data_IF_764814952324
#
_entry.id   IF_764814952324
#
_cell.length_a   1.000
_cell.length_b   1.000
_cell.length_c   1.000
_cell.angle_alpha   90.00
_cell.angle_beta   90.00
_cell.angle_gamma   90.00
#
_symmetry.space_group_name_H-M   'P 1'
#
loop_
_entity.id
_entity.type
_entity.pdbx_description
1 polymer ?
#
# COMPACT_ATOMS: atom_id res chain seq x y z
N UNK A 1 10.80 25.45 4.21
CA UNK A 1 10.80 24.91 2.61
C UNK A 1 11.78 23.76 3.40
N UNK A 2 11.19 22.54 2.16
CA UNK A 2 12.18 21.48 2.31
C UNK A 2 12.87 20.93 0.77
N UNK A 3 13.81 20.91 0.53
CA UNK A 3 14.39 20.52 -0.98
C UNK A 3 14.99 19.69 -1.18
N UNK A 4 14.71 18.89 -1.59
CA UNK A 4 15.74 17.68 -1.98
C UNK A 4 16.26 17.51 -3.66
N UNK A 5 17.42 17.16 -3.70
CA UNK A 5 17.82 17.26 -5.07
C UNK A 5 18.25 15.98 -5.53
N UNK A 6 18.30 15.35 -6.45
CA UNK A 6 18.67 14.04 -7.26
C UNK A 6 20.32 14.33 -7.49
N UNK A 7 21.07 13.24 -7.51
CA UNK A 7 22.48 13.35 -8.31
C UNK A 7 22.37 13.33 -9.89
N UNK A 8 23.00 14.26 -10.03
CA UNK A 8 23.53 14.11 -11.70
C UNK A 8 24.36 12.76 -11.83
N UNK A 9 24.54 12.10 -11.26
CA UNK A 9 24.82 10.69 -11.52
C UNK A 9 24.50 9.76 -10.52
N UNK A 10 23.01 9.34 -10.86
CA UNK A 10 22.72 7.88 -9.64
C UNK A 10 22.92 6.46 -10.71
N UNK A 11 23.13 5.48 -9.86
CA UNK A 11 22.48 4.38 -10.53
C UNK A 11 21.68 3.74 -10.49
N UNK A 12 20.55 3.58 -11.50
CA UNK A 12 18.92 3.19 -10.76
C UNK A 12 19.05 1.92 -10.19
N UNK A 13 18.27 1.81 -8.86
CA UNK A 13 18.65 0.33 -8.12
C UNK A 13 17.84 -0.85 -8.78
N UNK A 14 17.11 -0.55 -10.08
CA UNK A 14 16.20 -1.29 -10.70
C UNK A 14 17.06 -1.78 -11.69
N UNK A 15 16.58 -3.13 -12.23
CA UNK A 15 17.11 -3.96 -13.27
C UNK A 15 16.28 -2.68 -14.58
N UNK A 16 17.46 -2.93 -15.30
CA UNK A 16 16.87 -2.61 -16.68
C UNK A 16 15.72 -3.08 -17.56
N UNK A 17 14.93 -2.54 -17.91
CA UNK A 17 13.18 -3.23 -18.39
C UNK A 17 12.54 -3.31 -17.15
N UNK A 18 12.51 -2.94 -15.69
CA UNK A 18 12.04 -3.28 -14.63
C UNK A 18 11.99 -1.98 -13.69
N UNK A 19 11.81 -1.06 -14.56
CA UNK A 19 11.08 0.13 -13.52
C UNK A 19 10.18 0.37 -13.50
N UNK A 20 9.33 0.37 -11.55
CA UNK A 20 8.34 0.29 -11.67
C UNK A 20 7.27 1.28 -12.01
N UNK A 21 6.54 1.43 -11.78
CA UNK A 21 5.30 2.25 -13.10
C UNK A 21 4.14 2.58 -11.95
N UNK A 22 3.68 3.71 -11.83
CA UNK A 22 2.85 4.04 -11.05
C UNK A 22 1.60 3.96 -11.84
N UNK A 23 0.32 3.37 -11.51
CA UNK A 23 -0.84 3.10 -12.26
C UNK A 23 -2.04 3.68 -11.50
N UNK A 24 -1.66 4.07 -10.64
CA UNK A 24 -3.34 4.77 -9.97
C UNK A 24 -2.95 5.69 -8.80
N UNK A 25 -3.43 6.43 -8.41
CA UNK A 25 -3.24 7.06 -6.80
C UNK A 25 -4.82 8.02 -6.65
N UNK A 26 -5.08 7.31 -5.31
CA UNK A 26 -6.13 7.79 -4.94
C UNK A 26 -6.23 8.55 -3.30
N UNK A 27 -7.16 8.89 -3.65
CA UNK A 27 -7.41 9.59 -2.41
C UNK A 27 -9.13 9.09 -1.42
N UNK A 28 -8.81 8.32 -0.16
CA UNK A 28 -9.73 7.53 -0.14
C UNK A 28 -10.16 8.05 1.20
N UNK A 29 -11.63 8.30 1.87
CA UNK A 29 -12.43 8.68 2.83
C UNK A 29 -13.43 7.56 3.26
N UNK A 30 -13.15 7.32 4.42
CA UNK A 30 -14.24 6.54 4.70
C UNK A 30 -14.88 6.75 6.04
N UNK A 31 -16.67 6.95 5.52
CA UNK A 31 -17.49 7.74 6.89
C UNK A 31 -18.53 6.85 7.35
N UNK A 32 -19.48 6.96 7.69
CA UNK A 32 -20.42 5.80 9.08
C UNK A 32 -21.50 5.57 7.82
N UNK A 33 -21.43 5.86 6.71
CA UNK A 33 -22.32 5.68 5.38
C UNK A 33 -21.75 4.48 4.80
N UNK A 34 -20.29 4.49 4.74
CA UNK A 34 -20.00 3.34 3.67
C UNK A 34 -20.15 2.09 3.95
N UNK A 35 -20.55 1.22 2.63
CA UNK A 35 -20.60 -0.01 2.59
C UNK A 35 -19.18 -0.54 2.76
N UNK A 36 -19.60 -1.93 3.06
CA UNK A 36 -18.54 -3.29 3.49
C UNK A 36 -17.89 -3.39 2.02
N UNK A 37 -16.80 -3.17 1.68
CA UNK A 37 -16.18 -4.03 0.63
C UNK A 37 -15.90 -4.84 0.68
N UNK A 38 -15.98 -6.04 -0.12
CA UNK A 38 -15.78 -7.37 0.35
C UNK A 38 -14.15 -7.63 -0.10
N UNK A 39 -13.24 -8.17 0.07
CA UNK A 39 -11.99 -8.51 0.95
C UNK A 39 -11.59 -8.82 -0.90
N UNK A 40 -10.49 -8.19 -1.46
CA UNK A 40 -9.93 -8.52 -2.67
C UNK A 40 -8.46 -8.50 -2.61
N UNK A 41 -7.99 -8.89 -3.90
CA UNK A 41 -6.74 -8.59 -3.94
C UNK A 41 -6.29 -8.38 -5.40
N UNK A 42 -5.01 -8.00 -6.37
CA UNK A 42 -4.41 -7.81 -6.82
C UNK A 42 -3.61 -8.55 -7.62
N UNK A 43 -3.45 -9.09 -8.46
CA UNK A 43 -2.23 -10.23 -8.82
C UNK A 43 -1.05 -9.73 -9.58
N UNK A 44 -1.19 -8.47 -10.31
CA UNK A 44 -0.44 -7.72 -10.82
C UNK A 44 0.17 -6.55 -10.64
N UNK A 45 0.21 -5.96 -9.23
CA UNK A 45 0.17 -4.99 -8.63
C UNK A 45 0.16 -4.98 -7.38
N UNK A 46 1.57 -3.50 -6.47
CA UNK A 46 1.38 -3.84 -5.42
C UNK A 46 0.72 -2.58 -4.82
N UNK A 47 -0.24 -2.52 -3.42
CA UNK A 47 -0.83 -1.27 -3.59
C UNK A 47 0.21 -0.75 -2.27
N UNK A 48 0.27 0.65 -1.97
CA UNK A 48 0.86 1.25 -0.51
C UNK A 48 -0.44 2.21 -0.19
N UNK A 49 -1.11 1.89 1.32
CA UNK A 49 -1.58 2.54 1.69
C UNK A 49 -1.08 3.50 2.78
N UNK A 50 -1.07 4.86 2.70
CA UNK A 50 -0.74 5.85 3.69
C UNK A 50 -2.34 6.30 4.16
N UNK A 51 -2.01 6.05 5.50
CA UNK A 51 -3.28 6.85 6.57
C UNK A 51 -2.93 7.78 7.19
N UNK A 52 -3.88 8.94 6.51
CA UNK A 52 -3.41 10.38 6.94
C UNK A 52 -3.98 10.77 8.12
N UNK A 53 -5.76 10.78 8.24
CA UNK A 53 -6.67 10.96 9.62
C UNK A 53 -7.41 9.71 9.76
N UNK A 54 -7.61 9.86 10.87
CA UNK A 54 -8.29 9.04 11.79
C UNK A 54 -7.54 7.31 12.62
N UNK A 55 -8.38 6.48 12.55
CA UNK A 55 -7.78 5.37 13.18
C UNK A 55 -8.90 4.26 12.73
N UNK A 56 -8.44 2.84 13.12
CA UNK A 56 -9.64 1.64 12.40
C UNK A 56 -8.71 0.27 12.24
N UNK A 57 -9.04 -0.23 11.78
CA UNK A 57 -8.89 -1.75 11.49
C UNK A 57 -8.73 -2.02 9.94
N UNK A 58 -7.67 -2.82 9.66
CA UNK A 58 -7.15 -3.21 8.10
C UNK A 58 -6.47 -4.86 7.95
N UNK A 59 -7.55 -5.66 7.38
CA UNK A 59 -7.19 -6.83 7.15
C UNK A 59 -6.27 -7.34 5.64
N UNK A 60 -5.01 -7.67 6.56
CA UNK A 60 -3.89 -7.72 5.39
C UNK A 60 -3.93 -9.72 5.55
N UNK A 61 -4.04 -10.22 4.15
CA UNK A 61 -4.34 -11.71 4.28
C UNK A 61 -5.48 -12.32 5.71
N UNK A 62 -4.90 -12.96 6.33
CA UNK A 62 -5.94 -13.85 7.38
C UNK A 62 -5.86 -12.66 8.91
N UNK A 63 -5.31 -11.62 8.98
CA UNK A 63 -4.80 -10.93 9.94
C UNK A 63 -5.30 -9.96 9.98
N UNK A 64 -6.33 -9.36 11.13
CA UNK A 64 -6.69 -8.17 11.30
C UNK A 64 -5.75 -6.80 12.09
N UNK A 65 -4.96 -5.98 11.94
CA UNK A 65 -4.18 -5.07 12.37
C UNK A 65 -4.91 -3.68 12.55
N UNK A 66 -4.58 -2.88 13.29
CA UNK A 66 -4.86 -1.73 13.81
C UNK A 66 -4.18 -0.34 13.54
N UNK A 67 -4.38 0.16 12.45
CA UNK A 67 -4.01 1.25 11.95
C UNK A 67 -4.44 2.49 12.17
N UNK A 68 -3.51 3.73 12.20
CA UNK A 68 -3.66 5.29 12.76
C UNK A 68 -2.96 6.02 11.53
N UNK A 69 -3.17 7.38 12.05
CA UNK A 69 -2.55 7.94 11.17
C UNK A 69 -0.95 8.13 11.35
N UNK A 70 -0.40 7.95 10.20
CA UNK A 70 0.91 7.99 10.16
C UNK A 70 1.43 6.49 9.68
N UNK A 71 0.63 5.48 9.67
CA UNK A 71 0.73 4.72 9.27
C UNK A 71 0.66 3.98 8.06
N UNK A 72 1.77 3.49 7.44
CA UNK A 72 1.54 2.99 5.73
C UNK A 72 1.48 1.03 5.90
N UNK A 73 0.63 0.51 4.73
CA UNK A 73 -0.18 -0.53 4.76
C UNK A 73 0.36 -1.00 3.41
N UNK A 74 1.55 -2.56 3.36
CA UNK A 74 2.07 -2.42 2.62
C UNK A 74 1.14 -3.86 2.00
N UNK A 75 0.69 -4.04 0.79
CA UNK A 75 -0.05 -5.15 0.20
C UNK A 75 0.47 -5.40 -1.16
N UNK A 76 1.59 -6.22 -1.25
CA UNK A 76 2.00 -7.42 -1.88
C UNK A 76 1.07 -7.73 -3.02
N UNK A 77 1.51 -8.13 -4.34
CA UNK A 77 0.50 -8.31 -5.20
C UNK A 77 0.14 -10.06 -4.56
N UNK A 78 -0.95 -10.20 -4.97
CA UNK A 78 -1.91 -11.61 -4.57
C UNK A 78 -2.28 -11.42 -3.18
N UNK A 79 -1.91 -10.28 -2.31
CA UNK A 79 -2.53 -10.49 -1.04
C UNK A 79 -3.64 -9.90 -0.84
N UNK A 80 -4.95 -10.55 -0.51
CA UNK A 80 -5.90 -10.27 -0.11
C UNK A 80 -5.86 -9.09 1.24
N UNK A 81 -6.73 -8.06 1.20
CA UNK A 81 -6.72 -6.74 1.46
C UNK A 81 -8.05 -6.37 1.48
N UNK A 82 -8.51 -5.64 2.97
CA UNK A 82 -9.21 -4.53 3.01
C UNK A 82 -9.53 -3.93 4.20
N UNK A 83 -10.20 -2.33 4.73
CA UNK A 83 -10.82 -2.00 5.48
C UNK A 83 -11.20 -2.97 6.41
N UNK A 84 -12.00 -3.08 7.85
CA UNK A 84 -12.57 -3.25 8.83
C UNK A 84 -14.08 -2.49 8.85
N UNK A 85 -15.08 -2.16 8.62
CA UNK A 85 -15.19 -0.79 8.02
C UNK A 85 -16.41 -0.68 9.58
N UNK A 86 -16.85 -1.61 10.44
CA UNK A 86 -17.26 -1.19 11.71
C UNK A 86 -16.51 -1.11 12.82
N UNK A 87 -15.21 -0.90 12.46
CA UNK A 87 -13.90 -0.50 13.58
C UNK A 87 -13.52 1.08 13.15
N UNK A 88 -14.04 1.43 11.69
CA UNK A 88 -13.57 2.64 10.47
C UNK A 88 -14.14 3.92 10.94
N UNK A 89 -13.65 4.69 12.02
CA UNK A 89 -14.40 6.16 12.22
C UNK A 89 -13.45 6.94 11.18
N UNK A 90 -14.00 7.94 10.31
CA UNK A 90 -13.18 9.24 9.56
C UNK A 90 -11.58 8.92 9.28
N UNK A 91 -11.67 7.75 9.08
CA UNK A 91 -10.49 6.81 7.90
C UNK A 91 -10.17 7.79 6.77
N UNK A 92 -9.05 8.63 6.12
CA UNK A 92 -8.63 9.00 5.48
C UNK A 92 -7.37 8.63 5.22
N UNK A 93 -7.20 8.25 3.50
CA UNK A 93 -6.08 7.30 3.26
C UNK A 93 -5.49 7.90 1.85
N UNK A 94 -4.48 7.96 1.47
CA UNK A 94 -4.09 8.04 -0.05
C UNK A 94 -3.29 6.60 -0.20
N UNK A 95 -3.90 5.72 -1.35
CA UNK A 95 -3.59 4.43 -1.76
C UNK A 95 -2.89 4.99 -3.40
N UNK A 96 -2.25 4.35 -4.01
CA UNK A 96 -1.38 4.21 -4.85
C UNK A 96 -0.82 2.44 -5.05
N UNK A 97 -1.55 2.34 -6.58
CA UNK A 97 -0.83 1.37 -6.94
C UNK A 97 0.21 1.16 -8.38
N UNK A 98 1.23 0.55 -8.13
CA UNK A 98 2.43 0.02 -8.83
C UNK A 98 2.79 -0.89 -9.45
N UNK A 99 3.49 -1.13 -10.47
CA UNK A 99 3.34 -2.11 -11.07
C UNK A 99 5.11 -2.38 -11.39
N UNK A 100 5.49 -3.59 -11.93
CA UNK A 100 6.66 -3.74 -12.52
C UNK A 100 7.36 -3.38 -11.97
N UNK A 101 7.62 -3.80 -10.52
CA UNK A 101 8.45 -3.83 -9.42
C UNK A 101 9.28 -5.17 -9.75
N UNK A 102 10.78 -5.46 -9.26
CA UNK A 102 11.20 -6.27 -9.13
C UNK A 102 12.61 -5.73 -8.18
N UNK A 103 12.33 -6.27 -6.97
CA UNK A 103 13.49 -6.19 -5.98
C UNK A 103 14.48 -7.69 -5.73
N UNK A 104 15.82 -7.60 -5.69
CA UNK A 104 16.25 -9.01 -5.54
C UNK A 104 16.03 -9.68 -4.44
N UNK A 105 15.55 -10.85 -4.49
CA UNK A 105 15.15 -12.03 -3.14
C UNK A 105 13.52 -11.26 -2.92
N UNK A 106 13.19 -10.78 -3.76
CA UNK A 106 11.60 -11.05 -3.48
C UNK A 106 10.98 -11.30 -4.72
N UNK A 107 9.65 -12.05 -5.17
CA UNK A 107 8.87 -11.87 -6.24
C UNK A 107 8.56 -10.64 -7.10
N UNK A 108 7.93 -10.79 -8.02
CA UNK A 108 7.25 -9.45 -8.67
C UNK A 108 6.57 -8.91 -8.30
N UNK A 109 6.41 -7.34 -7.84
CA UNK A 109 4.94 -6.66 -7.00
C UNK A 109 5.24 -6.94 -5.63
N UNK A 110 6.03 -7.37 -5.07
CA UNK A 110 6.24 -7.44 -3.92
C UNK A 110 7.40 -6.57 -3.31
N UNK A 111 7.51 -6.17 -2.33
CA UNK A 111 8.25 -4.71 -1.28
C UNK A 111 8.58 -5.44 0.21
N UNK A 112 8.10 -6.31 0.36
CA UNK A 112 8.39 -6.79 1.28
C UNK A 112 8.45 -8.28 1.30
N UNK A 113 8.75 -9.55 2.16
CA UNK A 113 8.57 -11.06 2.49
C UNK A 113 7.22 -11.17 3.75
N UNK A 114 7.29 -12.69 3.04
CA UNK A 114 5.86 -12.87 4.01
C UNK A 114 6.06 -12.50 5.63
N UNK A 115 7.07 -12.89 5.84
CA UNK A 115 7.10 -12.47 7.48
C UNK A 115 7.58 -11.30 8.04
N UNK A 116 7.53 -10.61 7.36
CA UNK A 116 7.30 -9.08 7.40
C UNK A 116 6.14 -8.62 7.90
N UNK A 117 5.69 -7.81 9.25
CA UNK A 117 4.55 -6.92 9.37
C UNK A 117 3.70 -5.95 7.99
N UNK A 118 2.67 -6.15 7.18
CA UNK A 118 2.63 -5.52 6.41
C UNK A 118 2.43 -3.89 6.82
N UNK A 119 2.32 -3.51 8.14
CA UNK A 119 2.37 -2.08 9.01
C UNK A 119 3.64 -1.32 9.04
#
# INVERSE_FOLDING_TARGET
MIQCFAKNSFTPSFQEGKMPRLLSASYITIGFSQHSRILHNHKDRLELLFIRTGSGSYIVDDECYDIKAGNIIICNAGVLHDEVPQYNHELSMLSIAIDNLQLEGLPENHLISEDIKPI
#
